data_IF_662059749687
#
_entry.id   IF_662059749687
#
_cell.length_a   1.000
_cell.length_b   1.000
_cell.length_c   1.000
_cell.angle_alpha   90.00
_cell.angle_beta   90.00
_cell.angle_gamma   90.00
#
_symmetry.space_group_name_H-M   'P 1'
#
loop_
_entity.id
_entity.type
_entity.pdbx_description
1 polymer ?
#
# COMPACT_ATOMS: atom_id res chain seq x y z
N UNK A 1 39.92 -48.72 -1.59
CA UNK A 1 39.51 -48.00 -2.12
C UNK A 1 40.11 -46.59 -1.95
N UNK A 2 40.13 -45.80 -3.51
CA UNK A 2 41.23 -45.28 -3.40
C UNK A 2 41.07 -43.62 -2.74
N UNK A 3 42.01 -43.01 -2.21
CA UNK A 3 41.71 -41.76 -1.14
C UNK A 3 41.48 -40.71 -2.22
N UNK A 4 42.22 -40.70 -3.90
CA UNK A 4 41.63 -39.60 -4.35
C UNK A 4 39.82 -39.42 -4.95
N UNK A 5 39.14 -40.32 -4.37
CA UNK A 5 37.68 -40.81 -4.92
C UNK A 5 36.82 -39.90 -3.31
N UNK A 6 37.71 -40.36 -1.89
CA UNK A 6 37.30 -39.42 -0.97
C UNK A 6 37.12 -37.94 -0.74
N UNK A 7 38.46 -37.44 -1.52
CA UNK A 7 38.52 -35.76 -1.10
C UNK A 7 37.57 -35.24 -2.53
N UNK A 8 37.30 -35.73 -3.33
CA UNK A 8 36.64 -35.59 -4.81
C UNK A 8 35.02 -35.42 -4.08
N UNK A 9 34.63 -35.84 -3.44
CA UNK A 9 33.16 -36.21 -2.49
C UNK A 9 32.89 -34.82 -1.60
N UNK A 10 34.32 -34.13 -0.98
CA UNK A 10 34.14 -33.49 0.10
C UNK A 10 33.98 -31.86 -0.14
N UNK A 11 34.53 -32.29 -1.17
CA UNK A 11 34.47 -30.30 -1.71
C UNK A 11 33.35 -30.45 -2.47
N UNK A 12 32.26 -31.18 -2.78
CA UNK A 12 30.88 -30.97 -3.59
C UNK A 12 30.00 -30.21 -2.78
N UNK A 13 30.27 -30.51 -1.00
CA UNK A 13 29.40 -30.46 0.04
C UNK A 13 29.86 -28.90 0.15
N UNK A 14 30.71 -28.68 -0.07
CA UNK A 14 31.30 -27.16 0.54
C UNK A 14 30.35 -26.13 -0.36
N UNK A 15 30.60 -26.11 -1.24
CA UNK A 15 29.64 -25.04 -2.80
C UNK A 15 28.08 -25.06 -2.42
N UNK A 16 27.16 -26.23 -1.84
CA UNK A 16 25.94 -26.26 -1.37
C UNK A 16 25.85 -25.55 -0.55
N UNK A 17 26.55 -24.60 0.37
CA UNK A 17 26.26 -24.30 1.63
C UNK A 17 26.13 -22.57 1.37
N UNK A 18 26.00 -22.12 0.29
CA UNK A 18 26.67 -20.73 -0.07
C UNK A 18 25.13 -20.28 -0.96
N UNK A 19 24.22 -20.88 -0.64
CA UNK A 19 22.61 -21.13 -1.39
C UNK A 19 22.62 -19.43 -1.31
N UNK A 20 22.01 -18.43 -1.64
CA UNK A 20 21.87 -16.59 -1.88
C UNK A 20 21.08 -17.22 -1.02
N UNK A 21 21.20 -16.29 0.74
CA UNK A 21 19.48 -16.20 1.12
C UNK A 21 18.75 -15.34 0.37
N UNK A 22 17.57 -15.41 -0.17
CA UNK A 22 16.67 -14.85 -0.95
C UNK A 22 16.07 -13.98 0.52
N UNK A 23 16.20 -12.58 0.61
CA UNK A 23 15.64 -11.82 1.36
C UNK A 23 13.91 -11.86 0.61
N UNK A 24 13.05 -12.07 1.57
CA UNK A 24 11.46 -11.85 1.42
C UNK A 24 11.75 -9.86 0.81
N UNK A 25 11.41 -9.37 0.26
CA UNK A 25 11.17 -8.29 -0.35
C UNK A 25 9.43 -7.95 -0.85
N UNK A 26 9.20 -7.19 -0.30
CA UNK A 26 7.49 -6.56 -0.34
C UNK A 26 7.15 -5.56 -0.52
N UNK A 27 6.55 -4.86 -1.75
CA UNK A 27 6.55 -3.77 -2.57
C UNK A 27 4.68 -3.09 -2.49
N UNK A 28 4.48 -2.37 -1.94
CA UNK A 28 3.31 -2.17 -2.26
C UNK A 28 3.09 -0.12 -2.73
N UNK A 29 2.20 0.07 -3.57
CA UNK A 29 1.81 1.32 -4.09
C UNK A 29 0.31 2.02 -4.57
N UNK A 30 0.51 3.08 -4.46
CA UNK A 30 -0.94 3.43 -5.04
C UNK A 30 -0.77 4.76 -4.90
N UNK A 31 -1.20 4.63 -6.62
CA UNK A 31 -1.20 6.77 -6.79
C UNK A 31 -2.71 6.62 -7.16
N UNK A 32 -3.46 8.25 -7.44
CA UNK A 32 -4.44 8.27 -7.47
C UNK A 32 -3.83 9.82 -8.29
N UNK A 33 -4.44 10.13 -9.59
CA UNK A 33 -3.92 11.09 -10.77
C UNK A 33 -5.29 11.56 -11.93
N UNK A 34 -5.20 12.64 -12.55
CA UNK A 34 -5.86 13.09 -13.10
C UNK A 34 -7.27 13.35 -12.97
N UNK A 35 -7.71 14.67 -11.86
CA UNK A 35 -8.71 14.59 -11.07
C UNK A 35 -9.52 15.48 -11.68
N UNK A 36 -10.86 15.45 -11.87
CA UNK A 36 -11.27 15.99 -12.63
C UNK A 36 -13.27 16.15 -11.96
N UNK A 37 -13.80 16.91 -12.31
CA UNK A 37 -15.22 17.47 -12.34
C UNK A 37 -15.84 17.76 -13.42
N UNK A 38 -17.48 17.36 -13.11
CA UNK A 38 -18.19 17.72 -13.62
C UNK A 38 -19.17 18.56 -13.09
N UNK A 39 -20.10 19.34 -13.69
CA UNK A 39 -21.41 19.91 -12.53
C UNK A 39 -22.53 19.66 -13.92
N UNK A 40 -23.55 19.21 -13.31
CA UNK A 40 -25.10 19.16 -13.50
C UNK A 40 -26.29 19.90 -13.19
N UNK A 41 -26.78 20.93 -13.89
CA UNK A 41 -27.86 21.48 -13.40
C UNK A 41 -28.87 20.25 -13.75
N UNK A 42 -29.43 20.46 -12.61
CA UNK A 42 -30.43 19.58 -12.01
C UNK A 42 -32.16 20.13 -12.17
N UNK A 43 -31.99 21.54 -12.01
CA UNK A 43 -33.28 22.42 -12.45
C UNK A 43 -32.94 23.72 -13.30
N UNK A 44 -32.50 23.56 -14.93
CA UNK A 44 -32.14 24.58 -15.47
C UNK A 44 -32.93 25.79 -15.92
N UNK A 45 -34.45 25.31 -15.29
CA UNK A 45 -35.23 26.76 -15.22
C UNK A 45 -35.61 27.99 -14.03
N UNK A 46 -34.48 27.39 -12.94
CA UNK A 46 -34.69 28.20 -11.80
C UNK A 46 -33.87 29.56 -11.67
N UNK A 47 -32.98 29.19 -12.99
CA UNK A 47 -32.08 30.75 -13.03
C UNK A 47 -30.68 30.64 -12.32
N UNK A 48 -30.50 29.56 -11.42
CA UNK A 48 -29.19 29.12 -10.91
C UNK A 48 -27.95 28.62 -11.71
N UNK A 49 -27.12 29.02 -12.27
CA UNK A 49 -25.87 28.13 -12.64
C UNK A 49 -25.15 26.94 -12.13
N UNK A 50 -25.26 26.20 -12.07
CA UNK A 50 -24.38 25.33 -11.12
C UNK A 50 -22.70 25.20 -11.08
N UNK A 51 -22.39 25.76 -9.81
CA UNK A 51 -21.15 25.85 -8.99
C UNK A 51 -20.62 24.78 -8.31
N UNK A 52 -19.46 25.01 -8.36
CA UNK A 52 -18.53 23.83 -7.20
C UNK A 52 -17.65 24.92 -6.71
N UNK A 53 -17.05 25.69 -5.54
CA UNK A 53 -16.33 26.15 -4.69
C UNK A 53 -15.54 25.63 -4.08
N UNK A 54 -14.45 25.59 -4.20
CA UNK A 54 -13.25 24.47 -3.36
C UNK A 54 -12.34 25.67 -2.63
N UNK A 55 -12.57 25.63 -1.42
CA UNK A 55 -11.59 26.26 -0.39
C UNK A 55 -10.39 25.25 0.78
N UNK A 56 -9.72 26.06 1.71
CA UNK A 56 -9.30 25.14 2.72
C UNK A 56 -8.33 24.03 2.46
N UNK A 57 -7.58 23.92 1.81
CA UNK A 57 -7.26 23.03 0.99
C UNK A 57 -6.36 22.36 2.50
N UNK A 58 -6.77 20.68 3.11
CA UNK A 58 -5.67 20.38 4.05
C UNK A 58 -5.49 19.34 3.60
N UNK A 59 -4.13 18.97 4.13
CA UNK A 59 -3.10 18.50 3.46
C UNK A 59 -2.67 17.61 4.82
N UNK A 60 -2.71 15.90 4.52
CA UNK A 60 -1.71 14.90 5.69
C UNK A 60 -1.19 13.85 4.90
N UNK A 61 0.11 14.43 4.75
CA UNK A 61 1.03 13.64 3.83
C UNK A 61 2.28 12.99 4.81
N UNK A 62 2.10 11.70 5.05
CA UNK A 62 3.06 11.08 5.90
C UNK A 62 3.48 9.94 5.68
N UNK A 63 4.87 9.85 5.79
CA UNK A 63 5.51 8.34 5.98
C UNK A 63 6.16 7.62 7.45
N UNK A 64 6.25 6.48 7.56
CA UNK A 64 6.50 6.27 8.81
C UNK A 64 6.86 4.79 9.03
N UNK A 65 7.74 4.26 10.08
CA UNK A 65 8.32 2.50 10.09
C UNK A 65 7.65 2.88 11.41
N UNK A 66 7.54 1.24 11.73
CA UNK A 66 6.83 0.85 13.09
C UNK A 66 8.24 -0.02 13.70
N UNK A 67 8.73 0.40 14.95
CA UNK A 67 9.99 -0.45 14.65
C UNK A 67 9.38 -2.25 15.19
N UNK A 68 8.33 -1.89 15.76
CA UNK A 68 7.79 -2.99 17.32
C UNK A 68 6.24 -2.95 17.25
N UNK A 69 6.03 -4.00 17.45
CA UNK A 69 4.31 -4.13 18.28
C UNK A 69 3.83 -2.78 18.86
N UNK A 70 4.80 -1.88 19.50
CA UNK A 70 4.02 -0.76 20.68
C UNK A 70 2.98 0.06 19.70
N UNK A 71 3.25 0.21 18.66
CA UNK A 71 2.39 0.72 17.33
C UNK A 71 2.50 2.18 17.75
N UNK A 72 3.60 2.78 17.92
CA UNK A 72 4.07 4.00 17.68
C UNK A 72 5.30 4.03 16.53
N UNK A 73 5.17 5.13 15.79
CA UNK A 73 6.10 5.21 14.35
C UNK A 73 7.36 6.17 15.38
N UNK A 74 8.18 4.93 14.96
CA UNK A 74 9.45 5.90 14.60
C UNK A 74 10.64 5.19 13.73
N UNK A 75 11.24 5.71 12.55
CA UNK A 75 10.72 7.28 12.93
C UNK A 75 9.29 7.59 11.99
N UNK A 76 9.08 8.58 12.27
CA UNK A 76 8.03 9.16 11.36
C UNK A 76 8.04 10.74 10.21
N UNK A 77 8.23 11.01 9.37
CA UNK A 77 7.63 12.15 8.76
C UNK A 77 6.30 12.49 7.85
N UNK A 78 6.25 14.04 8.66
CA UNK A 78 4.89 14.50 8.42
C UNK A 78 4.59 16.04 7.59
N UNK A 79 4.49 16.06 7.00
CA UNK A 79 3.82 17.33 6.07
C UNK A 79 2.92 17.65 5.68
N UNK A 80 2.34 18.89 5.80
CA UNK A 80 1.03 19.32 5.97
C UNK A 80 1.08 20.55 4.98
N UNK A 81 1.87 20.37 3.81
CA UNK A 81 1.66 21.39 2.66
C UNK A 81 1.42 19.83 1.10
N UNK A 82 1.92 20.60 -0.03
CA UNK A 82 2.54 19.73 -0.93
C UNK A 82 3.81 19.76 -1.00
N UNK A 83 4.52 18.21 -1.17
CA UNK A 83 5.44 18.15 -1.13
C UNK A 83 5.18 16.60 -1.00
N UNK A 84 6.90 15.82 -0.09
CA UNK A 84 6.78 14.42 0.26
C UNK A 84 7.30 14.55 1.43
N UNK A 85 7.00 13.59 2.54
CA UNK A 85 7.75 13.10 3.31
C UNK A 85 8.08 11.56 3.02
N UNK A 86 9.39 11.17 3.89
CA UNK A 86 10.00 9.81 3.21
C UNK A 86 10.72 9.25 4.78
N UNK A 87 10.38 7.77 4.71
CA UNK A 87 11.31 7.39 5.83
C UNK A 87 12.17 6.07 5.55
N UNK A 88 13.37 6.20 5.92
CA UNK A 88 13.75 4.76 5.21
C UNK A 88 14.90 4.51 6.72
N UNK A 89 14.99 2.83 6.62
CA UNK A 89 16.04 2.00 7.21
C UNK A 89 16.82 0.69 6.54
N UNK A 90 17.14 0.19 7.61
CA UNK A 90 18.03 -1.13 7.06
C UNK A 90 17.62 -1.75 6.14
N UNK A 91 15.93 -2.48 6.15
CA UNK A 91 15.26 -3.13 6.33
C UNK A 91 13.48 -2.53 5.50
N UNK A 92 13.64 -1.46 4.98
CA UNK A 92 12.96 -0.90 4.06
C UNK A 92 12.43 0.78 4.09
N UNK A 93 11.12 1.11 3.57
CA UNK A 93 11.26 2.83 3.45
C UNK A 93 9.39 2.59 3.06
N UNK A 94 9.44 4.49 3.41
CA UNK A 94 7.93 4.45 3.01
C UNK A 94 8.24 6.14 2.36
N UNK A 95 7.45 6.12 1.15
CA UNK A 95 7.35 8.00 0.53
C UNK A 95 5.97 7.91 0.14
N UNK A 96 5.43 8.97 0.86
CA UNK A 96 4.38 9.80 0.42
C UNK A 96 4.62 10.88 -0.22
N UNK A 97 4.10 11.25 -1.11
CA UNK A 97 3.82 12.47 -2.39
C UNK A 97 2.58 12.92 -3.02
N UNK A 98 2.52 14.32 -2.22
CA UNK A 98 1.18 14.82 -3.28
C UNK A 98 1.78 16.46 -4.02
N UNK A 99 1.58 15.91 -5.78
CA UNK A 99 2.00 17.32 -6.19
C UNK A 99 1.04 17.54 -7.53
N UNK A 100 0.27 18.74 -7.15
CA UNK A 100 -0.79 18.96 -7.91
C UNK A 100 -2.06 18.32 -8.23
N UNK A 101 -2.24 17.71 -8.90
CA UNK A 101 -3.28 16.68 -9.18
C UNK A 101 -2.83 14.71 -8.95
N UNK A 102 -1.15 14.76 -8.71
CA UNK A 102 -0.98 13.53 -8.27
C UNK A 102 -0.77 13.55 -6.30
N UNK A 103 -1.67 12.07 -6.17
CA UNK A 103 -1.31 11.79 -4.76
C UNK A 103 0.07 10.50 -4.89
N UNK A 104 0.75 9.94 -3.82
CA UNK A 104 1.07 8.72 -4.03
C UNK A 104 1.48 8.34 -3.20
N UNK A 105 1.60 7.06 -2.58
CA UNK A 105 2.18 6.27 -1.58
C UNK A 105 2.95 4.93 -2.13
N UNK A 106 4.29 5.03 -1.12
CA UNK A 106 4.90 4.15 -1.71
C UNK A 106 5.57 3.01 -0.38
N UNK A 107 5.35 1.74 -0.34
CA UNK A 107 6.12 1.03 0.73
C UNK A 107 7.25 0.08 0.21
N UNK A 108 8.36 -0.02 0.36
CA UNK A 108 8.80 -1.17 0.47
C UNK A 108 9.45 -2.54 1.64
N UNK A 109 9.53 -2.83 2.16
CA UNK A 109 9.83 -3.88 2.55
C UNK A 109 11.01 -5.04 2.43
N UNK A 110 12.12 -4.78 3.32
CA UNK A 110 13.06 -6.35 3.14
C UNK A 110 13.20 -7.14 4.26
N UNK A 111 13.52 -8.33 4.55
CA UNK A 111 13.60 -9.29 6.12
C UNK A 111 12.81 -9.11 6.95
N UNK A 112 13.08 -9.63 7.58
CA UNK A 112 12.46 -9.28 9.42
C UNK A 112 12.28 -8.40 9.93
N UNK A 113 11.08 -6.94 9.44
CA UNK A 113 10.97 -5.50 10.07
C UNK A 113 9.78 -5.45 10.36
N UNK A 114 9.79 -4.21 11.37
CA UNK A 114 9.01 -3.03 11.31
C UNK A 114 7.93 -3.23 9.78
N UNK A 115 6.61 -2.56 10.28
CA UNK A 115 5.59 -2.01 9.73
C UNK A 115 6.13 -0.79 8.80
N UNK A 116 5.98 -0.67 7.78
CA UNK A 116 5.99 0.78 7.03
C UNK A 116 4.84 1.37 6.23
N UNK A 117 4.61 2.39 6.51
CA UNK A 117 3.52 2.63 6.14
C UNK A 117 3.51 4.80 5.15
N UNK A 118 2.56 4.44 4.26
CA UNK A 118 2.70 5.47 3.76
C UNK A 118 1.26 6.12 3.68
N UNK A 119 0.74 7.53 3.85
CA UNK A 119 -0.16 7.82 3.60
C UNK A 119 -0.28 9.57 2.87
N UNK A 120 -0.83 9.48 2.12
CA UNK A 120 -1.37 11.08 1.53
C UNK A 120 -3.02 11.17 1.40
N UNK A 121 -3.08 12.31 2.16
CA UNK A 121 -4.99 12.47 2.40
C UNK A 121 -5.28 14.05 1.93
N UNK A 122 -5.61 14.28 1.10
CA UNK A 122 -5.64 15.81 0.86
C UNK A 122 -7.70 16.00 0.06
N UNK A 123 -7.65 17.06 0.69
CA UNK A 123 -9.19 17.26 0.83
C UNK A 123 -9.27 18.90 0.99
N UNK A 124 -10.32 19.28 0.75
CA UNK A 124 -11.21 20.66 0.36
C UNK A 124 -12.36 20.61 1.73
N UNK A 125 -12.66 21.87 1.55
CA UNK A 125 -14.23 22.51 2.11
C UNK A 125 -14.56 22.35 0.63
N UNK A 126 -16.00 22.17 0.23
CA UNK A 126 -16.53 22.74 -0.91
C UNK A 126 -17.90 23.83 -0.11
N UNK A 127 -18.71 24.04 -1.61
CA UNK A 127 -19.39 24.45 -1.35
C UNK A 127 -20.47 24.41 -2.93
N UNK A 128 -21.49 23.93 -3.11
CA UNK A 128 -22.54 23.65 -4.20
C UNK A 128 -23.73 24.48 -4.18
N UNK A 129 -23.60 25.11 -5.58
CA UNK A 129 -25.24 25.82 -5.08
C UNK A 129 -26.51 24.59 -5.83
N UNK A 130 -27.51 25.20 -5.04
CA UNK A 130 -29.10 24.33 -5.19
C UNK A 130 -29.11 23.50 -7.07
N UNK A 131 -30.02 22.75 -6.15
CA UNK A 131 -30.03 21.77 -7.49
C UNK A 131 -28.86 21.76 -8.83
N UNK A 132 -27.55 21.46 -8.45
CA UNK A 132 -26.88 21.17 -8.97
C UNK A 132 -26.28 19.69 -8.73
N UNK A 133 -25.97 19.01 -8.72
CA UNK A 133 -24.46 17.52 -8.82
C UNK A 133 -23.55 17.50 -9.54
N UNK A 134 -22.69 17.84 -9.09
CA UNK A 134 -21.13 17.25 -9.14
C UNK A 134 -20.76 16.02 -8.92
N UNK A 135 -20.57 15.63 -10.49
CA UNK A 135 -19.31 13.80 -10.36
C UNK A 135 -17.77 14.46 -10.01
N UNK A 136 -17.26 13.92 -9.29
CA UNK A 136 -15.97 14.22 -9.51
C UNK A 136 -15.44 12.78 -9.59
N UNK A 137 -14.33 12.40 -10.30
CA UNK A 137 -13.37 11.31 -10.75
C UNK A 137 -12.23 11.77 -10.67
N UNK A 138 -11.31 10.83 -10.59
CA UNK A 138 -9.86 10.33 -10.41
C UNK A 138 -9.42 9.29 -11.23
N UNK A 139 -7.96 8.54 -11.77
CA UNK A 139 -7.77 7.42 -11.86
C UNK A 139 -6.84 7.04 -11.27
N UNK A 140 -7.52 6.00 -9.96
CA UNK A 140 -6.53 4.99 -9.22
C UNK A 140 -5.33 3.67 -9.72
N UNK A 141 -4.53 3.91 -9.31
CA UNK A 141 -4.01 2.75 -9.65
C UNK A 141 -2.95 1.96 -8.20
N UNK A 142 -2.75 0.86 -7.86
CA UNK A 142 -2.56 0.27 -6.70
C UNK A 142 -1.94 -1.19 -7.23
N UNK A 143 -0.81 -1.72 -6.49
CA UNK A 143 0.32 -2.37 -6.63
C UNK A 143 0.25 -3.31 -5.15
N UNK A 144 0.48 -4.22 -5.30
CA UNK A 144 0.94 -4.98 -4.03
C UNK A 144 1.94 -6.09 -4.53
N UNK A 145 2.90 -6.15 -4.47
CA UNK A 145 3.87 -7.15 -4.58
C UNK A 145 4.09 -8.24 -3.58
N UNK A 146 4.18 -9.42 -3.56
CA UNK A 146 4.83 -10.11 -2.53
C UNK A 146 5.68 -11.33 -2.76
N UNK A 147 6.83 -11.78 -2.04
CA UNK A 147 7.73 -12.78 -2.23
C UNK A 147 7.49 -13.82 -1.27
N UNK A 148 7.20 -13.22 -0.39
CA UNK A 148 7.36 -14.28 1.30
C UNK A 148 5.97 -13.98 1.84
N UNK A 149 5.96 -14.17 3.27
CA UNK A 149 4.49 -13.98 4.10
C UNK A 149 4.52 -12.74 4.78
N UNK A 150 5.30 -11.67 4.08
CA UNK A 150 4.82 -10.56 4.27
C UNK A 150 3.15 -9.97 4.15
N UNK A 151 3.04 -9.18 4.70
CA UNK A 151 1.84 -8.79 4.89
C UNK A 151 1.71 -6.93 4.19
N UNK A 152 1.65 -6.77 2.63
CA UNK A 152 1.25 -5.65 1.75
C UNK A 152 -0.18 -5.32 1.06
N UNK A 153 -0.41 -4.16 1.97
CA UNK A 153 -1.79 -3.58 1.11
C UNK A 153 -1.49 -2.07 0.88
N UNK A 154 -2.48 -1.93 -0.67
CA UNK A 154 -2.66 -0.67 -0.99
C UNK A 154 -4.02 -0.02 -1.26
N UNK A 155 -4.38 0.96 -1.24
CA UNK A 155 -5.31 1.87 -1.17
C UNK A 155 -5.46 3.07 -2.01
N UNK A 156 -6.83 3.51 -2.57
CA UNK A 156 -7.01 4.53 -3.56
C UNK A 156 -8.40 5.14 -3.12
N UNK A 157 -8.36 6.29 -2.93
CA UNK A 157 -10.16 6.66 -2.90
C UNK A 157 -9.86 8.10 -3.20
N UNK A 158 -11.45 8.15 -4.17
CA UNK A 158 -12.05 9.50 -3.67
C UNK A 158 -12.98 9.66 -3.13
N UNK A 159 -12.99 10.41 -2.15
CA UNK A 159 -14.13 11.03 -1.59
C UNK A 159 -14.71 12.21 -1.12
N UNK A 160 -15.99 12.60 -0.49
CA UNK A 160 -16.94 13.23 0.11
C UNK A 160 -17.58 12.93 1.33
N UNK A 161 -17.57 13.99 2.48
CA UNK A 161 -18.45 14.25 3.38
C UNK A 161 -19.20 15.41 3.58
N UNK A 162 -20.55 15.46 3.72
CA UNK A 162 -21.31 16.65 3.83
C UNK A 162 -22.67 16.18 5.30
N UNK A 163 -23.43 17.39 5.40
CA UNK A 163 -24.79 17.05 6.33
C UNK A 163 -25.87 17.56 5.28
N UNK A 164 -26.57 16.63 5.27
CA UNK A 164 -28.10 17.40 4.42
C UNK A 164 -28.82 18.36 5.18
N UNK A 165 -28.39 18.38 6.26
CA UNK A 165 -29.24 19.26 7.40
C UNK A 165 -27.85 19.60 8.36
N UNK A 166 -28.09 20.87 8.48
CA UNK A 166 -27.30 21.36 9.54
C UNK A 166 -27.72 21.08 11.10
N UNK A 167 -29.24 20.17 11.79
CA UNK A 167 -29.21 19.94 12.47
C UNK A 167 -28.74 18.17 12.87
N UNK A 168 -28.68 17.49 11.51
CA UNK A 168 -27.75 16.20 11.64
C UNK A 168 -26.60 16.01 12.50
N UNK A 169 -26.73 15.20 13.17
CA UNK A 169 -25.10 14.57 14.21
C UNK A 169 -24.26 14.02 13.06
N UNK A 170 -24.60 13.25 12.17
CA UNK A 170 -23.23 12.53 11.80
C UNK A 170 -23.54 12.89 10.40
N UNK A 171 -22.44 13.14 9.67
CA UNK A 171 -21.92 13.53 7.87
C UNK A 171 -22.31 12.25 7.43
N UNK A 172 -23.05 12.26 6.07
CA UNK A 172 -23.00 11.72 5.12
C UNK A 172 -21.81 10.99 4.30
N UNK A 173 -20.94 10.04 4.33
CA UNK A 173 -20.05 9.85 3.64
C UNK A 173 -20.03 9.21 2.52
N UNK A 174 -19.68 9.39 1.37
CA UNK A 174 -19.29 8.70 0.05
C UNK A 174 -17.89 8.34 -0.03
N UNK A 175 -17.85 7.52 -0.66
CA UNK A 175 -16.36 6.99 -1.40
C UNK A 175 -16.64 6.07 -2.36
N UNK A 176 -15.64 6.08 -3.56
CA UNK A 176 -14.98 5.32 -4.53
C UNK A 176 -13.41 4.53 -4.27
N UNK A 177 -13.72 3.12 -3.67
CA UNK A 177 -12.05 3.18 -3.92
C UNK A 177 -11.85 1.99 -4.49
N UNK A 178 -10.06 1.68 -4.29
CA UNK A 178 -9.16 0.84 -4.89
C UNK A 178 -8.57 -0.04 -3.29
N UNK A 179 -8.93 -0.98 -3.36
CA UNK A 179 -7.85 -1.86 -2.68
C UNK A 179 -7.28 -3.14 -2.95
N UNK A 180 -6.19 -3.06 -2.34
CA UNK A 180 -5.82 -4.37 -2.94
C UNK A 180 -5.00 -4.74 -1.14
N UNK A 181 -5.24 -6.73 -0.94
CA UNK A 181 -4.89 -7.01 -0.15
C UNK A 181 -3.28 -7.99 -0.75
N UNK A 182 -2.26 -8.27 -0.61
CA UNK A 182 -1.63 -9.11 -1.12
C UNK A 182 -2.20 -9.46 -2.53
N UNK A 183 -2.76 -8.48 -3.70
CA UNK A 183 -3.16 -8.41 -4.94
C UNK A 183 -2.27 -8.14 -6.03
N UNK A 184 -3.02 -8.86 -7.20
CA UNK A 184 -2.13 -7.83 -8.24
C UNK A 184 -2.44 -6.63 -8.47
N UNK A 185 -1.55 -5.74 -9.78
CA UNK A 185 -1.88 -4.23 -10.17
C UNK A 185 -3.33 -4.22 -10.11
N UNK A 186 -3.86 -3.38 -9.75
CA UNK A 186 -5.55 -2.82 -10.33
C UNK A 186 -5.43 -1.48 -10.57
N UNK A 187 -6.35 -1.18 -11.19
CA UNK A 187 -6.54 -0.14 -12.14
C UNK A 187 -8.01 0.58 -12.19
N UNK A 188 -8.17 1.57 -11.94
CA UNK A 188 -10.09 2.05 -12.41
C UNK A 188 -9.96 3.77 -12.09
N UNK A 189 -10.98 4.19 -12.81
CA UNK A 189 -11.46 5.18 -12.61
C UNK A 189 -12.50 5.11 -11.48
N UNK A 190 -12.20 5.60 -10.66
CA UNK A 190 -12.56 6.36 -8.97
C UNK A 190 -13.74 7.58 -9.13
N UNK A 191 -14.67 7.17 -8.81
CA UNK A 191 -16.11 8.28 -9.03
C UNK A 191 -16.72 8.61 -7.85
N UNK A 192 -17.32 9.37 -7.53
CA UNK A 192 -18.04 10.42 -6.67
C UNK A 192 -19.26 10.95 -7.30
N UNK A 193 -20.33 10.37 -6.83
CA UNK A 193 -21.69 11.84 -7.68
C UNK A 193 -22.08 12.54 -5.71
N UNK A 194 -22.08 13.72 -5.54
CA UNK A 194 -22.53 14.45 -4.66
C UNK A 194 -23.57 15.07 -5.48
N UNK A 195 -24.85 15.72 -4.71
CA UNK A 195 -26.19 16.28 -5.15
C UNK A 195 -26.52 17.41 -4.06
N UNK A 196 -26.63 18.36 -4.34
CA UNK A 196 -27.26 19.34 -4.01
C UNK A 196 -28.82 19.97 -4.56
N UNK A 197 -29.35 19.78 -2.96
CA UNK A 197 -30.64 19.91 -2.96
C UNK A 197 -31.68 20.90 -3.20
N UNK A 198 -32.27 21.72 -2.62
CA UNK A 198 -33.26 23.06 -2.42
C UNK A 198 -32.40 23.83 -2.28
N UNK A 199 -31.42 23.97 -1.20
CA UNK A 199 -30.29 24.65 -0.86
C UNK A 199 -28.88 24.10 -1.22
N UNK A 200 -28.32 25.11 -0.93
CA UNK A 200 -25.87 24.82 -0.73
C UNK A 200 -26.23 23.76 -0.25
N UNK A 201 -25.30 22.92 -0.43
CA UNK A 201 -24.46 21.80 -0.11
C UNK A 201 -23.21 21.88 0.53
N UNK A 202 -22.92 22.44 1.47
CA UNK A 202 -21.32 22.53 1.89
C UNK A 202 -20.96 21.31 2.64
N UNK A 203 -19.51 20.71 2.53
CA UNK A 203 -19.10 19.60 3.13
C UNK A 203 -17.42 19.47 2.60
N UNK A 204 -16.90 18.13 2.97
CA UNK A 204 -15.38 17.96 2.16
C UNK A 204 -15.46 16.90 1.02
N UNK A 205 -14.39 17.72 0.22
CA UNK A 205 -13.97 16.49 -0.77
C UNK A 205 -12.42 16.66 -1.14
N UNK A 206 -12.48 15.08 -0.75
CA UNK A 206 -10.81 14.79 -1.06
C UNK A 206 -10.45 13.79 -1.77
N UNK A 207 -9.10 13.57 -1.80
CA UNK A 207 -8.58 11.77 -2.02
C UNK A 207 -7.48 11.48 -0.81
N UNK A 208 -7.21 10.20 -0.78
CA UNK A 208 -6.63 9.38 -0.29
C UNK A 208 -5.50 8.49 -0.91
N UNK A 209 -4.45 8.22 -0.86
CA UNK A 209 -3.53 7.15 -0.96
C UNK A 209 -2.98 6.69 0.13
N UNK A 210 -2.97 5.31 0.36
CA UNK A 210 -2.63 4.63 1.57
C UNK A 210 -1.44 3.29 1.06
N UNK A 211 -0.56 2.88 1.95
CA UNK A 211 0.24 1.81 1.18
C UNK A 211 1.17 1.51 2.61
N UNK A 212 0.71 0.12 3.00
CA UNK A 212 1.14 -0.21 4.76
C UNK A 212 2.13 -1.59 4.11
N UNK A 213 3.24 -1.78 4.21
CA UNK A 213 4.29 -3.21 4.49
C UNK A 213 4.51 -3.66 5.47
N UNK A 214 4.58 -4.99 5.81
CA UNK A 214 5.47 -5.12 7.04
C UNK A 214 5.67 -6.75 6.69
N UNK A 215 7.57 -6.98 6.95
CA UNK A 215 7.92 -8.33 6.80
C UNK A 215 8.16 -9.04 7.56
N UNK A 216 8.23 -10.20 7.02
CA UNK A 216 8.41 -11.43 8.11
C UNK A 216 9.39 -12.38 7.71
N UNK A 217 10.51 -12.95 8.79
CA UNK A 217 11.20 -13.86 8.10
C UNK A 217 10.79 -14.67 8.01
N UNK A 218 10.92 -15.42 5.96
CA UNK A 218 11.19 -16.43 6.20
C UNK A 218 11.63 -17.52 6.75
N UNK A 219 10.81 -18.59 7.41
CA UNK A 219 11.32 -19.48 8.31
C UNK A 219 13.33 -20.30 7.46
N UNK A 220 14.39 -19.56 7.61
CA UNK A 220 15.59 -19.99 7.28
C UNK A 220 15.52 -21.76 7.49
N UNK A 221 16.14 -22.19 6.38
CA UNK A 221 15.77 -23.83 7.16
C UNK A 221 17.17 -24.17 7.58
N UNK A 222 17.35 -24.47 8.73
CA UNK A 222 18.72 -24.06 9.76
C UNK A 222 19.44 -25.01 8.84
N UNK A 223 21.05 -24.61 8.63
CA UNK A 223 22.26 -25.60 7.43
C UNK A 223 21.84 -26.66 8.56
N UNK A 224 21.93 -27.19 9.63
CA UNK A 224 21.88 -28.33 10.09
C UNK A 224 20.49 -29.18 9.81
N UNK A 225 19.61 -28.43 9.08
CA UNK A 225 18.30 -29.56 8.48
C UNK A 225 18.55 -29.92 7.15
N UNK A 226 19.41 -29.07 6.00
CA UNK A 226 20.00 -29.52 5.14
C UNK A 226 21.12 -30.96 5.28
N UNK A 227 21.91 -30.36 6.66
CA UNK A 227 22.73 -31.44 6.80
C UNK A 227 22.36 -32.40 7.35
N UNK A 228 21.36 -32.64 8.42
CA UNK A 228 20.80 -33.78 8.29
C UNK A 228 19.74 -34.57 7.29
N UNK A 229 19.28 -33.48 6.50
CA UNK A 229 18.37 -34.34 5.58
C UNK A 229 19.29 -35.16 3.97
N UNK A 230 20.51 -34.57 4.14
CA UNK A 230 22.04 -34.71 3.41
C UNK A 230 22.25 -36.39 4.35
N UNK A 231 22.50 -36.02 5.28
CA UNK A 231 22.93 -36.94 6.52
C UNK A 231 22.52 -38.52 6.00
N UNK A 232 20.73 -37.96 6.21
CA UNK A 232 20.03 -39.07 6.15
C UNK A 232 19.81 -39.81 4.57
N UNK A 233 19.89 -39.21 4.09
CA UNK A 233 20.02 -39.98 2.36
C UNK A 233 21.56 -40.78 2.42
N UNK A 234 22.65 -40.11 2.92
CA UNK A 234 23.60 -40.62 3.30
C UNK A 234 23.63 -42.22 3.61
N UNK A 235 22.90 -42.03 4.84
CA UNK A 235 22.55 -43.59 5.51
C UNK A 235 22.15 -44.21 5.27
N UNK A 236 20.49 -44.07 4.20
CA UNK A 236 19.42 -44.70 3.52
C UNK A 236 20.43 -45.40 2.12
N UNK A 237 21.63 -44.85 1.55
CA UNK A 237 22.12 -44.97 0.29
C UNK A 237 22.79 -46.01 0.86
N UNK A 238 23.66 -46.03 1.87
CA UNK A 238 24.54 -46.72 1.96
C UNK A 238 24.09 -48.53 2.82
N UNK A 239 23.22 -48.22 3.22
CA UNK A 239 22.13 -49.35 4.16
C UNK A 239 21.26 -50.17 2.69
N UNK A 240 21.08 -49.45 1.60
CA UNK A 240 20.89 -49.88 0.44
C UNK A 240 21.70 -50.41 -0.62
N UNK A 241 22.84 -50.35 -0.07
CA UNK A 241 23.79 -50.90 -1.02
C UNK A 241 24.44 -52.28 -0.22
N UNK A 242 24.27 -51.96 1.09
CA UNK A 242 24.53 -53.49 1.74
C UNK A 242 23.22 -54.53 2.01
N UNK A 243 22.59 -54.17 1.49
CA UNK A 243 21.65 -55.38 1.20
C UNK A 243 21.47 -56.01 0.37
N UNK A 244 22.18 -55.48 -0.50
CA UNK A 244 22.19 -56.17 -2.34
C UNK A 244 24.02 -56.79 -2.24
N UNK A 245 24.55 -56.98 -1.20
CA UNK A 245 25.72 -57.78 -1.55
C UNK A 245 25.90 -58.88 -0.54
#
# INVERSE_FOLDING_TARGET
>A
MNWKKIVSLASFCLLAAAAPTSHAESIANAQLSGFTYTLIDLNPGDGIAPSLTLTNPSYWIAAAAYPDSSGHPNPVDIINHPGGASVTDSTGGATSLYVDTLAFSFTHVSGTSPRFSADTTVQWDFALTPHTAAVIMGYGSIFSQQTSDAVVNAYAAVFASYKTNPADLYETYLDDSLYSYRGPQQSKVLNITVVAGNAELDGRLGFATSTSGQGFAAPVPEPETYAMFLGGLVVVAFARRRSKA
#
